data_IF_798528328021
#
_entry.id   IF_798528328021
#
_cell.length_a   1.000
_cell.length_b   1.000
_cell.length_c   1.000
_cell.angle_alpha   90.00
_cell.angle_beta   90.00
_cell.angle_gamma   90.00
#
_symmetry.space_group_name_H-M   'P 1'
#
loop_
_entity.id
_entity.type
_entity.pdbx_description
1 polymer ?
#
# COMPACT_ATOMS: atom_id res chain seq x y z
N UNK A 1 49.37 -1.34 50.07
CA UNK A 1 48.86 -2.50 48.70
C UNK A 1 47.31 -1.98 48.85
N UNK A 2 46.70 -1.88 49.39
CA UNK A 2 44.86 -2.42 49.69
C UNK A 2 44.72 -0.83 48.57
N UNK A 3 45.01 0.29 48.72
CA UNK A 3 44.16 0.91 48.15
C UNK A 3 44.23 1.29 46.97
N UNK A 4 45.67 0.83 46.47
CA UNK A 4 45.68 0.82 44.88
C UNK A 4 44.51 -0.06 44.01
N UNK A 5 44.55 -1.53 44.68
CA UNK A 5 43.24 -2.21 44.01
C UNK A 5 41.92 -1.42 43.67
N UNK A 6 41.82 -0.37 44.56
CA UNK A 6 40.20 -0.22 44.78
C UNK A 6 40.14 1.27 44.03
N UNK A 7 41.30 2.18 43.69
CA UNK A 7 41.24 3.34 42.44
C UNK A 7 40.83 2.68 41.26
N UNK A 8 41.82 1.67 40.71
CA UNK A 8 42.03 0.85 39.44
C UNK A 8 40.42 0.33 39.13
N UNK A 9 39.61 -0.62 40.07
CA UNK A 9 38.22 -1.12 39.78
C UNK A 9 37.52 0.42 39.27
N UNK A 10 37.31 1.14 40.66
CA UNK A 10 36.81 2.65 40.20
C UNK A 10 37.23 3.09 39.11
N UNK A 11 37.76 2.93 37.86
CA UNK A 11 38.44 3.65 36.49
C UNK A 11 37.65 2.58 35.81
N UNK A 12 38.28 1.31 35.93
CA UNK A 12 37.41 0.47 35.06
C UNK A 12 35.51 0.27 35.05
N UNK A 13 35.41 0.82 36.32
CA UNK A 13 33.56 0.81 35.52
C UNK A 13 33.31 2.02 36.06
N UNK A 14 34.06 3.12 35.52
CA UNK A 14 33.48 4.42 34.92
C UNK A 14 33.74 4.61 33.76
N UNK A 15 34.27 3.73 32.66
CA UNK A 15 34.61 3.09 31.49
C UNK A 15 33.13 2.15 30.83
N UNK A 16 32.74 1.76 31.55
CA UNK A 16 31.73 1.03 31.05
C UNK A 16 30.21 1.57 31.07
N UNK A 17 30.12 2.83 31.09
CA UNK A 17 29.16 4.01 30.95
C UNK A 17 29.24 4.61 29.64
N UNK A 18 29.73 3.97 28.50
CA UNK A 18 29.71 4.78 27.08
C UNK A 18 27.73 4.65 26.98
N UNK A 19 27.74 5.89 27.52
CA UNK A 19 26.03 6.29 27.53
C UNK A 19 25.57 5.27 25.85
N UNK A 20 24.83 4.89 25.73
CA UNK A 20 23.83 4.49 24.79
C UNK A 20 22.73 5.98 24.35
N UNK A 21 24.08 7.08 23.77
CA UNK A 21 23.16 8.20 23.55
C UNK A 21 22.12 7.67 22.17
N UNK A 22 20.67 8.11 22.66
CA UNK A 22 19.77 8.13 22.16
C UNK A 22 19.89 8.92 20.96
N UNK A 23 20.53 8.77 19.78
CA UNK A 23 20.34 9.50 18.03
C UNK A 23 19.63 9.97 18.40
N UNK A 24 18.73 11.22 18.77
CA UNK A 24 17.51 11.64 18.27
C UNK A 24 17.41 11.24 16.46
N UNK A 25 16.66 10.55 15.77
CA UNK A 25 16.46 10.71 14.53
C UNK A 25 15.44 11.78 14.16
N UNK A 26 16.32 12.74 13.36
CA UNK A 26 15.87 13.48 13.00
C UNK A 26 15.45 12.97 11.63
N UNK A 27 13.72 13.20 11.74
CA UNK A 27 13.61 13.54 9.71
C UNK A 27 13.20 14.63 9.97
N UNK A 28 12.56 14.45 8.22
CA UNK A 28 12.19 15.72 7.86
C UNK A 28 10.79 15.70 6.88
N UNK A 29 10.08 16.36 6.87
CA UNK A 29 9.23 16.29 6.34
C UNK A 29 8.85 17.78 5.00
N UNK A 30 8.85 17.21 3.35
CA UNK A 30 8.63 16.21 3.14
C UNK A 30 9.46 15.02 2.75
N UNK A 31 8.78 13.93 2.74
CA UNK A 31 9.96 12.52 2.37
C UNK A 31 10.49 12.88 1.28
N UNK A 32 12.06 12.75 0.69
CA UNK A 32 12.63 13.10 -1.29
C UNK A 32 11.64 11.62 -1.81
N UNK A 33 10.37 11.83 -1.87
CA UNK A 33 9.79 11.21 -2.85
C UNK A 33 8.24 11.54 -3.06
N UNK A 34 7.37 11.25 -4.50
CA UNK A 34 6.41 11.97 -4.62
C UNK A 34 5.39 10.74 -5.08
N UNK A 35 4.56 9.98 -3.66
CA UNK A 35 3.35 9.56 -4.00
C UNK A 35 2.70 9.65 -3.81
N UNK A 36 1.04 9.88 -4.61
CA UNK A 36 0.32 9.84 -3.97
C UNK A 36 -0.23 8.29 -3.40
N UNK A 37 -1.10 7.70 -2.54
CA UNK A 37 -1.69 7.10 -1.81
C UNK A 37 -0.59 5.78 -1.26
N UNK A 38 0.80 6.74 0.01
CA UNK A 38 1.52 5.69 0.48
C UNK A 38 1.12 4.61 1.26
N UNK A 39 1.83 3.54 1.05
CA UNK A 39 1.31 2.29 1.97
C UNK A 39 2.54 1.87 2.45
N UNK A 40 2.77 1.51 3.69
CA UNK A 40 4.01 1.12 4.13
C UNK A 40 3.69 -0.27 5.27
N UNK A 41 4.96 -1.11 4.10
CA UNK A 41 5.21 -2.45 4.30
C UNK A 41 6.48 -2.38 5.11
N UNK A 42 6.19 -3.58 6.95
CA UNK A 42 7.12 -3.42 7.37
C UNK A 42 7.54 -4.95 6.94
N UNK A 43 8.58 -5.53 6.76
CA UNK A 43 8.88 -6.81 5.94
C UNK A 43 9.51 -7.68 6.78
N UNK A 44 9.65 -8.50 6.49
CA UNK A 44 10.25 -10.17 7.96
C UNK A 44 11.62 -10.21 7.77
N UNK A 45 12.25 -9.27 6.77
CA UNK A 45 13.41 -8.58 6.19
C UNK A 45 14.17 -7.95 7.50
N UNK A 46 12.89 -7.23 8.18
CA UNK A 46 13.07 -6.09 9.32
C UNK A 46 13.41 -4.48 8.31
N UNK A 47 13.03 -4.57 7.43
CA UNK A 47 13.01 -3.38 6.49
C UNK A 47 11.49 -2.62 6.35
N UNK A 48 11.63 -1.58 5.79
CA UNK A 48 10.84 -0.93 5.62
C UNK A 48 10.22 -0.43 3.94
N UNK A 49 9.24 -1.09 3.62
CA UNK A 49 9.37 -0.56 2.22
C UNK A 49 7.83 0.32 1.77
N UNK A 50 7.94 1.32 0.92
CA UNK A 50 6.86 2.03 0.84
C UNK A 50 6.64 2.39 -0.69
N UNK A 51 5.68 1.98 -0.81
CA UNK A 51 4.89 1.75 -2.10
C UNK A 51 3.71 3.15 -2.38
N UNK A 52 3.51 3.15 -3.18
CA UNK A 52 2.65 4.44 -3.94
C UNK A 52 2.26 4.48 -5.36
N UNK A 53 1.11 5.26 -5.43
CA UNK A 53 0.67 5.50 -6.70
C UNK A 53 1.51 6.72 -7.31
N UNK A 54 2.15 6.13 -8.59
CA UNK A 54 3.27 7.50 -9.57
C UNK A 54 4.87 7.17 -9.26
N UNK A 55 5.47 7.65 -9.62
CA UNK A 55 7.06 7.67 -9.87
C UNK A 55 7.15 7.05 -10.87
N UNK A 56 6.54 6.02 -11.82
CA UNK A 56 6.45 5.54 -12.72
C UNK A 56 5.25 5.44 -13.66
N UNK A 57 5.24 5.19 -15.43
CA UNK A 57 4.39 4.79 -16.14
C UNK A 57 3.54 3.63 -15.99
N UNK A 58 2.06 3.58 -15.55
CA UNK A 58 1.58 2.09 -16.17
C UNK A 58 2.06 1.05 -14.80
N UNK A 59 2.62 1.50 -13.82
CA UNK A 59 3.03 0.58 -12.78
C UNK A 59 3.20 1.33 -11.68
N UNK A 60 4.45 0.38 -10.69
CA UNK A 60 4.53 0.99 -9.58
C UNK A 60 5.88 0.88 -9.25
N UNK A 61 6.60 1.55 -7.84
CA UNK A 61 8.32 1.27 -7.35
C UNK A 61 8.24 1.09 -6.10
N UNK A 62 9.24 0.97 -5.70
CA UNK A 62 9.40 0.70 -4.19
C UNK A 62 10.29 2.18 -3.92
N UNK A 63 10.48 2.37 -2.53
CA UNK A 63 11.58 2.74 -1.76
C UNK A 63 11.90 1.69 -0.66
N UNK A 64 12.71 1.85 -0.16
CA UNK A 64 13.19 0.73 1.19
C UNK A 64 13.73 1.77 2.11
N UNK A 65 13.79 1.25 3.39
CA UNK A 65 14.11 1.82 4.36
C UNK A 65 14.78 1.20 5.88
N UNK A 66 15.78 1.46 6.36
CA UNK A 66 15.82 0.82 8.09
C UNK A 66 15.34 1.06 8.79
N UNK A 67 15.35 2.52 9.03
CA UNK A 67 15.38 3.58 10.23
C UNK A 67 13.51 4.17 9.77
N UNK A 68 13.19 4.25 8.86
CA UNK A 68 12.19 5.33 8.43
C UNK A 68 12.28 6.73 7.89
N UNK A 69 13.91 7.21 8.27
CA UNK A 69 14.37 8.47 7.59
C UNK A 69 15.15 8.52 6.41
N UNK A 70 16.14 7.36 6.35
CA UNK A 70 17.06 7.32 4.83
C UNK A 70 16.49 6.54 4.10
N UNK A 71 15.76 6.27 2.85
CA UNK A 71 15.10 5.80 1.77
C UNK A 71 16.01 6.21 0.93
N UNK A 72 16.07 4.32 0.42
CA UNK A 72 16.75 4.03 -0.70
C UNK A 72 15.34 3.34 -1.94
N UNK A 73 15.56 4.81 -3.34
CA UNK A 73 15.25 3.55 -4.33
C UNK A 73 15.82 2.79 -4.76
N UNK A 74 14.41 1.50 -4.71
CA UNK A 74 14.80 0.21 -5.35
C UNK A 74 14.93 0.30 -7.01
N UNK A 75 13.93 1.43 -7.39
CA UNK A 75 13.50 1.07 -8.38
C UNK A 75 11.87 0.82 -8.94
N UNK A 76 11.55 0.34 -10.56
CA UNK A 76 10.49 -0.34 -11.03
C UNK A 76 9.93 -1.33 -9.90
N UNK A 77 8.95 -1.96 -9.74
CA UNK A 77 8.57 -3.01 -9.22
C UNK A 77 7.86 -4.40 -10.08
N UNK A 78 6.96 -3.09 -10.89
CA UNK A 78 5.68 -3.94 -11.38
C UNK A 78 5.38 -2.57 -12.78
N UNK A 79 4.98 -3.12 -13.61
CA UNK A 79 5.16 -2.58 -15.15
C UNK A 79 3.55 -3.35 -15.44
N UNK A 80 2.38 -2.79 -15.57
CA UNK A 80 1.43 -3.30 -15.93
C UNK A 80 1.41 -2.21 -17.54
N UNK A 81 -0.37 -2.61 -17.63
CA UNK A 81 -0.57 -1.80 -19.29
C UNK A 81 0.05 -2.28 -21.28
N UNK A 82 0.40 -3.47 -20.40
CA UNK A 82 1.02 -4.57 -21.53
C UNK A 82 -0.20 -5.16 -22.47
N UNK A 83 0.11 -5.51 -24.24
CA UNK A 83 -0.78 -6.51 -24.52
C UNK A 83 -1.04 -7.73 -23.63
N UNK A 84 -0.48 -7.96 -22.71
CA UNK A 84 -0.65 -8.88 -21.73
C UNK A 84 -1.35 -8.89 -20.34
N UNK A 85 -1.56 -7.77 -19.81
CA UNK A 85 -1.86 -6.95 -19.15
C UNK A 85 -3.34 -7.24 -19.26
N UNK A 86 -4.52 -7.66 -17.97
CA UNK A 86 -5.22 -6.84 -17.92
C UNK A 86 -6.48 -5.64 -17.94
N UNK A 87 -5.19 -4.71 -17.39
CA UNK A 87 -5.29 -3.69 -17.40
C UNK A 87 -5.04 -2.59 -18.22
N UNK A 88 -5.31 -1.41 -18.32
CA UNK A 88 -4.38 -0.53 -19.61
C UNK A 88 -3.83 0.67 -19.01
N UNK A 89 -4.35 0.98 -17.86
CA UNK A 89 -3.74 2.41 -17.07
C UNK A 89 -4.31 2.66 -16.14
N UNK A 90 -3.78 3.63 -15.35
CA UNK A 90 -4.58 4.48 -14.13
C UNK A 90 -4.11 3.48 -13.07
N UNK A 91 -2.69 3.25 -12.72
CA UNK A 91 -2.14 2.19 -11.48
C UNK A 91 -2.42 2.65 -10.60
N UNK A 92 -3.33 2.76 -9.62
CA UNK A 92 -3.44 3.24 -8.48
C UNK A 92 -3.29 2.79 -7.04
N UNK A 93 -3.05 3.16 -5.74
CA UNK A 93 -3.34 2.99 -4.98
C UNK A 93 -2.79 1.45 -4.50
N UNK A 94 -1.04 1.10 -4.17
CA UNK A 94 -0.74 -0.32 -4.48
C UNK A 94 -0.68 -0.35 -3.03
N UNK A 95 -1.02 -1.78 -2.29
CA UNK A 95 -0.72 -2.43 -1.42
C UNK A 95 -0.45 -3.52 -1.21
N UNK A 96 1.09 -3.47 -0.24
CA UNK A 96 1.52 -4.91 -0.46
C UNK A 96 1.62 -5.47 0.70
N UNK A 97 1.21 -6.73 0.81
CA UNK A 97 1.20 -7.91 1.56
C UNK A 97 1.86 -8.81 1.76
N UNK A 98 2.54 -9.48 2.75
CA UNK A 98 3.36 -10.12 3.05
C UNK A 98 2.79 -11.93 3.51
N UNK A 99 2.81 -12.63 3.05
CA UNK A 99 2.14 -14.05 3.66
C UNK A 99 2.81 -15.13 3.03
N UNK A 100 3.17 -16.23 3.67
CA UNK A 100 3.53 -17.39 3.41
C UNK A 100 4.93 -17.80 2.23
N UNK A 101 5.46 -16.40 2.80
CA UNK A 101 7.10 -15.86 2.21
C UNK A 101 7.27 -15.31 0.64
N UNK A 102 5.80 -14.75 0.04
CA UNK A 102 5.69 -14.57 -0.84
C UNK A 102 4.88 -13.12 -0.69
N UNK A 103 5.01 -12.27 -1.74
CA UNK A 103 4.89 -10.80 -1.43
C UNK A 103 3.22 -10.57 -2.42
N UNK A 104 2.20 -10.17 -1.69
CA UNK A 104 1.23 -9.60 -3.09
C UNK A 104 0.78 -8.31 -3.17
N UNK A 105 0.83 -8.05 -4.21
CA UNK A 105 0.59 -6.17 -4.47
C UNK A 105 -0.54 -6.23 -4.97
N UNK A 106 -1.58 -5.89 -4.34
CA UNK A 106 -3.07 -5.57 -4.80
C UNK A 106 -3.13 -3.79 -5.12
N UNK A 107 -3.78 -3.56 -6.05
CA UNK A 107 -3.81 -2.42 -6.92
C UNK A 107 -5.16 -2.32 -7.33
N UNK A 108 -5.43 -0.86 -7.82
CA UNK A 108 -6.57 -0.51 -8.75
C UNK A 108 -6.21 0.09 -9.82
N UNK A 109 -7.23 -0.43 -11.37
CA UNK A 109 -6.45 0.30 -12.65
C UNK A 109 -7.78 0.17 -13.62
N UNK A 110 -7.64 0.46 -14.82
CA UNK A 110 -8.89 0.45 -15.81
C UNK A 110 -8.59 -1.15 -16.43
N UNK A 111 -9.98 -1.74 -16.21
CA UNK A 111 -10.03 -2.90 -17.25
C UNK A 111 -10.34 -2.50 -18.64
N UNK A 112 -9.80 -3.53 -19.29
CA UNK A 112 -9.54 -3.41 -21.04
C UNK A 112 -10.99 -3.45 -21.46
N UNK A 113 -11.81 -4.81 -20.91
CA UNK A 113 -12.58 -4.90 -21.17
C UNK A 113 -13.81 -3.96 -21.15
N UNK A 114 -14.32 -3.11 -20.18
CA UNK A 114 -15.45 -2.48 -19.78
C UNK A 114 -16.58 -2.94 -20.12
N UNK A 115 -17.12 -3.87 -19.74
CA UNK A 115 -18.23 -3.96 -19.88
C UNK A 115 -19.30 -3.18 -19.78
N UNK A 116 -19.66 -2.70 -18.66
CA UNK A 116 -20.57 -1.17 -18.25
C UNK A 116 -20.07 -0.23 -19.09
N UNK A 117 -19.37 -0.10 -19.58
CA UNK A 117 -18.85 1.45 -21.02
C UNK A 117 -18.92 2.66 -19.71
N UNK A 118 -18.27 2.62 -18.84
CA UNK A 118 -17.92 3.06 -17.83
C UNK A 118 -16.67 4.35 -17.70
N UNK A 119 -16.60 5.33 -18.47
CA UNK A 119 -16.13 6.56 -18.33
C UNK A 119 -14.57 6.09 -17.52
N UNK A 120 -14.73 5.87 -16.52
CA UNK A 120 -13.48 5.16 -15.06
C UNK A 120 -13.92 3.82 -14.94
N UNK A 121 -13.81 2.81 -15.69
CA UNK A 121 -13.49 1.31 -15.25
C UNK A 121 -12.81 0.66 -14.67
N UNK A 122 -12.78 0.88 -13.55
CA UNK A 122 -11.31 0.53 -12.35
C UNK A 122 -11.90 -0.90 -12.01
N UNK A 123 -10.98 -1.38 -11.87
CA UNK A 123 -11.02 -2.95 -11.14
C UNK A 123 -10.19 -3.38 -10.55
N UNK A 124 -9.75 -4.15 -9.49
CA UNK A 124 -8.61 -4.29 -8.48
C UNK A 124 -8.03 -5.62 -9.66
N UNK A 125 -6.61 -5.73 -9.13
CA UNK A 125 -5.72 -6.57 -9.51
C UNK A 125 -4.89 -6.95 -8.53
N UNK A 126 -4.09 -8.41 -8.98
CA UNK A 126 -3.22 -8.92 -7.78
C UNK A 126 -1.93 -9.19 -8.61
N UNK A 127 -0.71 -9.29 -8.19
CA UNK A 127 0.59 -9.04 -8.14
C UNK A 127 1.34 -10.27 -7.52
N UNK A 128 2.23 -10.93 -7.90
CA UNK A 128 2.87 -11.78 -7.26
C UNK A 128 4.30 -11.45 -6.80
N UNK A 129 5.13 -12.04 -6.04
CA UNK A 129 6.27 -11.60 -6.15
C UNK A 129 7.23 -12.71 -5.05
N UNK A 130 8.84 -12.49 -5.25
CA UNK A 130 8.99 -13.84 -4.28
C UNK A 130 10.13 -12.38 -3.12
N UNK A 131 9.83 -11.50 -3.33
CA UNK A 131 10.68 -10.35 -2.41
C UNK A 131 10.04 -8.65 -3.08
N UNK A 132 9.47 -7.96 -1.72
CA UNK A 132 9.02 -6.69 -1.49
C UNK A 132 9.77 -5.95 -2.71
N UNK A 133 10.46 -5.70 -3.23
CA UNK A 133 11.40 -5.24 -4.15
C UNK A 133 11.13 -5.87 -5.57
N UNK A 134 9.94 -6.69 -5.36
CA UNK A 134 9.51 -7.47 -6.86
C UNK A 134 10.85 -8.25 -7.56
N UNK A 135 10.68 -8.78 -9.22
CA UNK A 135 9.64 -7.55 -10.00
C UNK A 135 8.02 -8.74 -9.79
N UNK A 136 7.07 -8.16 -9.49
CA UNK A 136 6.23 -8.79 -9.37
C UNK A 136 4.93 -8.95 -10.73
N UNK A 137 4.50 -10.07 -10.90
CA UNK A 137 3.75 -10.92 -12.05
C UNK A 137 2.42 -10.73 -11.84
N UNK A 138 1.64 -9.96 -12.61
CA UNK A 138 0.11 -10.48 -12.41
C UNK A 138 -0.30 -12.19 -12.00
N UNK A 139 -1.13 -12.33 -11.20
CA UNK A 139 -1.58 -13.51 -10.94
C UNK A 139 -2.53 -13.97 -11.95
N UNK A 140 -3.57 -13.17 -12.26
CA UNK A 140 -4.32 -13.05 -13.14
C UNK A 140 -4.46 -12.10 -14.08
N UNK A 141 -4.96 -12.94 -15.49
CA UNK A 141 -4.54 -12.15 -16.88
C UNK A 141 -6.59 -11.37 -16.80
N UNK A 142 -7.04 -11.02 -15.98
CA UNK A 142 -8.16 -10.75 -15.34
C UNK A 142 -8.32 -9.70 -14.11
N UNK A 143 -9.45 -9.05 -13.84
CA UNK A 143 -9.72 -8.25 -12.47
C UNK A 143 -9.95 -9.48 -11.07
N UNK A 144 -9.45 -9.38 -9.97
CA UNK A 144 -9.68 -10.34 -8.90
C UNK A 144 -10.95 -10.21 -8.51
N UNK A 145 -11.61 -9.46 -8.82
CA UNK A 145 -12.99 -9.13 -8.44
C UNK A 145 -14.31 -8.20 -9.47
N UNK A 146 -14.89 -8.46 -10.23
CA UNK A 146 -16.11 -7.65 -10.68
C UNK A 146 -17.52 -7.71 -10.04
N UNK A 147 -17.67 -6.93 -9.12
CA UNK A 147 -19.10 -6.64 -8.58
C UNK A 147 -19.77 -5.82 -9.74
N UNK A 148 -19.90 -5.57 -10.95
CA UNK A 148 -20.39 -4.85 -12.01
C UNK A 148 -20.29 -3.86 -11.89
N UNK A 149 -19.77 -2.61 -11.35
CA UNK A 149 -19.16 -1.49 -10.98
C UNK A 149 -18.15 -1.33 -10.60
N UNK A 150 -17.56 -0.03 -11.01
CA UNK A 150 -15.78 0.42 -11.37
C UNK A 150 -15.93 0.56 -9.26
N UNK A 151 -14.78 -0.34 -9.21
CA UNK A 151 -14.11 -0.82 -7.73
C UNK A 151 -12.34 0.36 -7.50
N UNK A 152 -12.30 0.53 -6.41
CA UNK A 152 -10.78 1.06 -6.12
C UNK A 152 -10.41 0.58 -5.16
N UNK A 153 -9.38 0.65 -4.30
CA UNK A 153 -8.56 0.87 -2.96
C UNK A 153 -9.26 -0.46 -2.07
N UNK A 154 -8.40 -1.40 -2.89
CA UNK A 154 -8.23 -2.76 -2.39
C UNK A 154 -7.31 -2.42 -0.29
N UNK A 155 -8.01 -3.36 0.42
CA UNK A 155 -7.69 -3.27 1.47
C UNK A 155 -7.60 -4.79 2.23
N UNK A 156 -6.85 -5.36 2.54
CA UNK A 156 -6.89 -6.89 2.83
C UNK A 156 -6.68 -6.85 4.45
N UNK A 157 -7.85 -8.01 4.72
CA UNK A 157 -7.48 -8.34 6.29
C UNK A 157 -7.91 -9.58 6.18
N UNK A 158 -6.18 -10.01 7.11
CA UNK A 158 -6.28 -11.74 7.46
C UNK A 158 -6.95 -11.87 8.70
N UNK A 159 -7.66 -12.25 8.73
CA UNK A 159 -8.85 -12.90 10.17
C UNK A 159 -7.79 -14.12 10.19
N UNK A 160 -6.62 -14.28 11.45
CA UNK A 160 -5.69 -15.81 11.83
C UNK A 160 -6.92 -16.16 12.84
N UNK A 161 -7.38 -15.76 13.30
CA UNK A 161 -8.49 -16.00 14.44
C UNK A 161 -9.68 -17.48 13.37
N UNK A 162 -10.11 -16.99 12.84
CA UNK A 162 -11.45 -17.82 11.56
C UNK A 162 -10.30 -18.53 10.38
N UNK A 163 -8.81 -17.20 10.20
CA UNK A 163 -8.74 -18.21 8.95
C UNK A 163 -9.10 -17.79 7.81
N UNK A 164 -9.88 -16.71 7.79
CA UNK A 164 -10.84 -16.15 6.57
C UNK A 164 -9.40 -14.89 6.22
N UNK A 165 -9.80 -14.73 5.01
CA UNK A 165 -9.67 -13.19 4.43
C UNK A 165 -10.67 -12.27 4.01
N UNK A 166 -10.38 -10.90 4.20
CA UNK A 166 -11.56 -10.28 3.42
C UNK A 166 -10.84 -8.96 2.70
N UNK A 167 -11.43 -9.50 1.36
CA UNK A 167 -11.16 -7.64 0.94
C UNK A 167 -12.01 -6.48 0.87
N UNK A 168 -11.70 -5.45 1.24
CA UNK A 168 -12.53 -4.00 1.13
C UNK A 168 -11.85 -3.68 0.12
N UNK A 169 -13.21 -2.93 -0.37
CA UNK A 169 -12.68 -1.82 -1.50
C UNK A 169 -13.47 -0.61 -0.90
N UNK A 170 -13.64 0.68 -2.13
CA UNK A 170 -14.35 1.43 -2.30
C UNK A 170 -14.73 1.07 -3.99
N UNK A 171 -16.51 1.38 -3.88
CA UNK A 171 -17.78 1.79 -5.40
C UNK A 171 -17.51 3.20 -5.20
N UNK A 172 -16.16 3.27 -6.30
CA UNK A 172 -16.37 4.81 -7.27
C UNK A 172 -17.72 5.17 -7.89
N UNK A 173 -18.17 6.18 -7.33
CA UNK A 173 -19.59 6.65 -7.68
C UNK A 173 -19.28 7.95 -8.32
N UNK A 174 -19.35 7.92 -9.64
CA UNK A 174 -18.53 8.94 -10.34
C UNK A 174 -20.21 9.45 -10.99
N UNK A 175 -20.33 11.47 -10.40
CA UNK A 175 -21.58 11.60 -11.34
C UNK A 175 -22.87 11.40 -11.19
N UNK A 176 -23.33 10.75 -10.10
CA UNK A 176 -24.79 10.54 -10.06
C UNK A 176 -25.25 11.47 -8.62
N UNK A 177 -26.44 11.30 -8.81
CA UNK A 177 -27.29 12.66 -7.60
C UNK A 177 -27.06 11.79 -6.07
N UNK A 178 -26.29 11.92 -5.30
CA UNK A 178 -26.75 11.75 -3.92
C UNK A 178 -28.07 12.12 -2.91
N UNK A 179 -28.77 10.79 -2.78
CA UNK A 179 -29.84 11.76 -1.88
C UNK A 179 -29.37 11.30 -0.48
N UNK A 180 -28.50 12.47 0.19
CA UNK A 180 -27.82 12.21 1.51
C UNK A 180 -28.31 13.75 1.83
N UNK A 181 -27.95 13.77 3.87
CA UNK A 181 -28.09 15.25 4.34
C UNK A 181 -26.49 16.14 3.49
N UNK A 182 -25.45 15.75 3.36
CA UNK A 182 -24.43 16.54 3.05
C UNK A 182 -24.28 16.53 1.33
N UNK A 183 -25.11 15.92 0.39
CA UNK A 183 -25.52 16.43 -0.47
C UNK A 183 -26.72 17.67 -0.57
N UNK A 184 -27.60 17.61 0.61
CA UNK A 184 -28.60 18.27 0.38
C UNK A 184 -28.05 19.98 1.12
N UNK A 185 -27.20 19.68 2.11
CA UNK A 185 -26.60 20.76 2.53
C UNK A 185 -25.36 21.64 1.56
N UNK A 186 -24.88 20.39 0.85
CA UNK A 186 -23.57 21.18 0.29
C UNK A 186 -24.60 22.08 -1.43
N UNK A 187 -25.82 21.34 -2.05
CA UNK A 187 -26.84 22.24 -2.67
C UNK A 187 -27.08 23.47 -2.58
N UNK A 188 -27.21 23.08 -0.79
CA UNK A 188 -27.76 24.48 -0.41
C UNK A 188 -27.09 25.94 -0.58
N UNK A 189 -25.70 24.96 -0.29
CA UNK A 189 -24.87 26.12 -0.36
C UNK A 189 -23.97 26.76 -1.85
N UNK A 190 -24.69 26.05 -2.85
CA UNK A 190 -24.37 26.07 -3.99
C UNK A 190 -22.38 25.50 -4.49
N UNK A 191 -22.13 24.92 -3.65
CA UNK A 191 -20.82 23.94 -4.01
C UNK A 191 -21.01 22.57 -4.58
N UNK A 192 -22.47 22.49 -5.15
CA UNK A 192 -22.06 21.34 -5.49
C UNK A 192 -23.20 21.13 -6.40
N UNK A 193 -23.28 20.76 -7.74
CA UNK A 193 -24.69 20.27 -8.78
C UNK A 193 -24.70 18.86 -8.40
N UNK A 194 -23.92 18.21 -8.11
CA UNK A 194 -23.98 17.22 -8.21
C UNK A 194 -22.60 16.55 -7.21
N UNK A 195 -22.67 15.34 -6.09
CA UNK A 195 -21.44 15.15 -5.43
C UNK A 195 -21.41 13.88 -5.64
N UNK A 196 -20.33 13.08 -5.47
CA UNK A 196 -19.57 11.91 -6.08
C UNK A 196 -19.20 11.16 -4.12
N UNK A 197 -19.88 10.04 -4.42
CA UNK A 197 -19.74 9.39 -3.07
C UNK A 197 -18.99 7.87 -3.55
N UNK A 198 -17.91 7.80 -2.47
CA UNK A 198 -17.45 6.30 -2.41
C UNK A 198 -17.71 5.82 -1.60
N UNK A 199 -18.50 4.43 -1.87
CA UNK A 199 -19.06 3.56 -0.47
C UNK A 199 -17.50 2.60 -0.25
N UNK A 200 -17.79 2.02 1.27
CA UNK A 200 -16.73 1.19 1.44
C UNK A 200 -17.36 -0.53 1.96
N UNK A 201 -17.16 -1.29 1.09
CA UNK A 201 -17.96 -2.93 1.19
C UNK A 201 -16.53 -3.73 1.29
N UNK A 202 -16.60 -4.58 2.29
CA UNK A 202 -16.43 -5.78 2.54
C UNK A 202 -16.72 -6.94 1.62
N UNK A 203 -16.06 -7.93 1.16
CA UNK A 203 -16.09 -9.26 0.94
C UNK A 203 -15.22 -10.47 0.86
N UNK A 204 -15.78 -11.34 1.38
CA UNK A 204 -14.77 -12.62 1.83
C UNK A 204 -14.53 -12.95 0.87
N UNK A 205 -13.05 -12.82 0.18
CA UNK A 205 -13.29 -13.28 -1.09
C UNK A 205 -13.03 -15.06 -0.78
N UNK A 206 -12.98 -15.65 -2.58
CA UNK A 206 -12.89 -16.57 -2.69
C UNK A 206 -11.56 -17.27 -2.16
N UNK A 207 -11.23 -18.43 -1.36
CA UNK A 207 -10.61 -19.03 -0.88
C UNK A 207 -8.60 -18.78 -1.72
N UNK A 208 -8.09 -18.39 -0.94
CA UNK A 208 -6.49 -17.94 -1.11
C UNK A 208 -5.96 -19.39 -1.62
N UNK A 209 -6.63 -20.61 -1.52
CA UNK A 209 -6.30 -21.39 -2.03
C UNK A 209 -5.91 -22.34 -2.93
N UNK A 210 -6.45 -21.01 -4.17
CA UNK A 210 -6.05 -21.09 -5.75
C UNK A 210 -5.45 -19.81 -5.84
N UNK A 211 -4.09 -19.09 -4.85
CA UNK A 211 -3.74 -18.02 -5.66
C UNK A 211 -1.70 -19.07 -5.42
#
# INVERSE_FOLDING_TARGET
>A
MKHTFFTLTLFLLALLSTSCGNKKVAYQNPLPMAFGDPFLLKASDGKYYMYGTGGVSNGFKVYSSDDLVTWTDEGPIYQGGTSDSWATDCFWAPEVYERDGKYYLWFSANWKENPTKEQENFRIGVAVADKPTGPFKELFNQPVFDPGYPIIDANILFDDASGKTYLYYSRCCYKHAVDSEVSTWAKEKGWFDEIEESWIYGVEPVSYTHL
#
